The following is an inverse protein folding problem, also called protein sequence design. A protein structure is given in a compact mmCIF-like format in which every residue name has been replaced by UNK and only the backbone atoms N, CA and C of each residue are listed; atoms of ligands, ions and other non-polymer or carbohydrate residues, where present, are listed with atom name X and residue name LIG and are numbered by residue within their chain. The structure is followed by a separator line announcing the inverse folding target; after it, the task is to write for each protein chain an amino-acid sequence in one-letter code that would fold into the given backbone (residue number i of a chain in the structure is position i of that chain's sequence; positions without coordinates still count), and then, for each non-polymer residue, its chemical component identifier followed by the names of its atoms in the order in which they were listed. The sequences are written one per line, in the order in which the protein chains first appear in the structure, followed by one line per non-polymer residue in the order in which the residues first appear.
data_IF_115081156254
#
_entry.id   IF_115081156254
#
_cell.length_a   1.000
_cell.length_b   1.000
_cell.length_c   1.000
_cell.angle_alpha   90.00
_cell.angle_beta   90.00
_cell.angle_gamma   90.00
#
_symmetry.space_group_name_H-M   'P 1'
#
loop_
_entity.id
_entity.type
_entity.pdbx_description
1 polymer ?
#
# COMPACT_ATOMS: atom_id res chain seq x y z
N UNK A 1 8.44 -16.71 -10.78
CA UNK A 1 8.45 -15.72 -9.50
C UNK A 1 9.92 -16.45 -8.37
N UNK A 2 10.94 -15.98 -8.65
CA UNK A 2 12.34 -16.43 -7.80
C UNK A 2 12.22 -16.89 -6.10
N UNK A 3 12.56 -17.69 -5.92
CA UNK A 3 13.22 -17.31 -4.18
C UNK A 3 12.88 -16.26 -3.47
N UNK A 4 13.28 -15.42 -3.59
CA UNK A 4 13.52 -14.17 -3.34
C UNK A 4 12.32 -13.30 -3.32
N UNK A 5 11.73 -13.42 -4.20
CA UNK A 5 10.61 -12.96 -4.56
C UNK A 5 9.43 -13.00 -3.69
N UNK A 6 9.48 -14.72 -3.23
CA UNK A 6 8.59 -15.67 -2.58
C UNK A 6 8.45 -14.93 -0.90
N UNK A 7 10.18 -14.49 -0.56
CA UNK A 7 10.22 -13.94 1.01
C UNK A 7 10.10 -12.79 0.98
N UNK A 8 10.29 -12.04 -0.22
CA UNK A 8 9.77 -10.29 0.13
C UNK A 8 8.24 -10.28 0.20
N UNK A 9 7.58 -10.97 -1.11
CA UNK A 9 5.97 -11.40 -0.66
C UNK A 9 5.89 -11.22 1.05
N UNK A 10 6.51 -12.23 1.67
CA UNK A 10 6.04 -13.31 2.87
C UNK A 10 6.85 -11.60 3.61
N UNK A 11 7.64 -11.31 3.92
CA UNK A 11 8.02 -10.06 4.21
C UNK A 11 6.84 -8.75 4.77
N UNK A 12 6.60 -8.78 2.85
CA UNK A 12 5.63 -7.64 2.98
C UNK A 12 4.19 -8.08 3.47
N UNK A 13 3.67 -8.94 3.73
CA UNK A 13 2.36 -9.49 3.64
C UNK A 13 2.32 -9.38 5.41
N UNK A 14 3.95 -9.75 6.47
CA UNK A 14 3.88 -9.74 7.58
C UNK A 14 3.81 -8.36 7.94
N UNK A 15 4.00 -7.36 7.44
CA UNK A 15 4.27 -6.02 7.68
C UNK A 15 3.30 -5.16 7.56
N UNK A 16 2.31 -5.72 6.95
CA UNK A 16 0.55 -5.30 6.60
C UNK A 16 -0.24 -5.93 7.51
N UNK A 17 0.55 -6.92 8.41
CA UNK A 17 -0.51 -7.71 9.43
C UNK A 17 0.42 -6.92 10.73
N UNK A 18 1.37 -6.65 10.89
CA UNK A 18 1.79 -5.60 12.03
C UNK A 18 0.85 -4.81 11.84
N UNK A 19 0.84 -3.51 10.74
CA UNK A 19 0.20 -2.24 10.29
C UNK A 19 -1.30 -2.34 11.03
N UNK A 20 -1.98 -3.47 10.41
CA UNK A 20 -3.55 -3.83 10.62
C UNK A 20 -3.43 -3.78 12.25
N UNK A 21 -2.16 -4.71 12.93
CA UNK A 21 -2.36 -4.81 14.27
C UNK A 21 -2.63 -3.65 15.09
N UNK A 22 -1.64 -2.56 14.90
CA UNK A 22 -1.12 -1.50 15.40
C UNK A 22 -2.56 -0.47 14.78
N UNK A 23 -3.05 -0.24 13.95
CA UNK A 23 -4.78 0.43 13.45
C UNK A 23 -5.58 0.41 14.46
N UNK A 24 -5.61 -1.21 14.73
CA UNK A 24 -6.94 -1.82 15.32
C UNK A 24 -8.22 -1.42 15.09
N UNK A 25 -8.96 -1.36 15.73
CA UNK A 25 -10.31 -0.17 15.42
C UNK A 25 -9.87 1.16 15.37
N UNK A 26 -9.02 1.57 15.52
CA UNK A 26 -8.85 3.55 15.79
C UNK A 26 -9.24 4.00 14.02
N UNK A 27 -9.52 4.84 13.37
CA UNK A 27 -10.17 5.54 12.71
C UNK A 27 -8.84 5.64 11.80
N UNK A 28 -7.56 6.36 12.31
CA UNK A 28 -6.43 6.22 12.35
C UNK A 28 -5.15 6.09 13.18
N UNK A 29 -3.91 6.03 12.57
CA UNK A 29 -3.06 5.44 13.49
C UNK A 29 -2.89 5.88 14.53
N UNK A 30 -2.98 7.74 14.71
CA UNK A 30 -3.09 8.10 15.99
C UNK A 30 -4.21 8.49 16.49
N UNK A 31 -5.37 7.67 16.41
CA UNK A 31 -6.28 7.43 17.03
C UNK A 31 -7.46 8.09 16.06
N UNK A 32 -7.84 9.26 16.63
CA UNK A 32 -9.17 10.00 16.29
C UNK A 32 -9.06 10.73 14.89
N UNK A 33 -7.48 11.43 14.89
CA UNK A 33 -7.03 12.33 13.90
C UNK A 33 -6.01 11.30 13.25
N UNK A 34 -5.91 11.87 11.65
CA UNK A 34 -5.10 11.80 11.07
C UNK A 34 -3.43 12.08 11.81
N UNK A 35 -2.38 11.76 11.56
CA UNK A 35 -1.72 11.78 12.52
C UNK A 35 -0.27 11.59 11.07
N UNK A 36 0.91 11.64 11.62
CA UNK A 36 2.15 11.59 11.40
C UNK A 36 2.39 10.03 10.76
N UNK A 37 1.75 9.07 11.21
CA UNK A 37 2.11 7.66 10.65
C UNK A 37 1.39 7.21 9.34
N UNK A 38 0.11 8.20 9.21
CA UNK A 38 -1.24 8.08 8.13
C UNK A 38 -0.24 8.69 6.94
N UNK A 39 0.23 9.98 7.45
CA UNK A 39 0.56 10.69 6.51
C UNK A 39 2.16 10.34 5.87
N UNK A 40 2.77 9.20 6.33
CA UNK A 40 4.34 8.95 5.98
C UNK A 40 3.49 7.08 4.99
N UNK A 41 2.77 6.36 5.89
CA UNK A 41 1.94 5.30 5.01
C UNK A 41 1.10 5.35 3.76
N UNK A 42 0.34 6.74 3.93
CA UNK A 42 -0.63 6.31 2.36
C UNK A 42 -0.45 6.79 1.05
N UNK A 43 1.08 7.19 0.71
CA UNK A 43 1.51 7.95 -0.54
C UNK A 43 1.83 5.95 -0.73
N UNK A 44 1.81 4.65 -0.19
CA UNK A 44 2.14 3.54 -0.23
C UNK A 44 0.67 2.68 -0.91
N UNK A 45 -0.37 3.62 -0.62
CA UNK A 45 -1.53 3.16 -1.43
C UNK A 45 -2.06 3.33 -3.12
N UNK A 46 -0.91 3.85 -3.61
CA UNK A 46 -1.00 4.25 -5.14
C UNK A 46 0.00 3.14 -5.14
N UNK A 47 0.84 2.29 -4.53
CA UNK A 47 1.76 0.91 -5.33
C UNK A 47 0.46 -0.07 -5.10
N UNK A 48 -0.51 -0.21 -4.79
CA UNK A 48 -1.25 -1.22 -3.97
C UNK A 48 -1.48 -2.23 -5.15
N UNK A 49 -1.88 -1.99 -6.67
CA UNK A 49 -2.20 -2.04 -7.72
C UNK A 49 -0.97 -2.95 -8.21
N UNK A 50 0.31 -2.03 -8.15
CA UNK A 50 1.57 -3.01 -8.37
C UNK A 50 2.03 -3.84 -7.71
N UNK A 51 1.66 -3.80 -5.84
CA UNK A 51 1.89 -4.70 -5.33
C UNK A 51 0.92 -6.14 -5.71
N UNK A 52 -0.31 -5.84 -6.05
CA UNK A 52 -1.26 -7.24 -6.13
C UNK A 52 -0.72 -7.86 -7.34
N UNK A 53 -0.36 -7.08 -8.45
CA UNK A 53 -0.03 -7.73 -9.81
C UNK A 53 1.05 -8.43 -9.63
N UNK A 54 2.08 -7.89 -9.16
CA UNK A 54 3.30 -8.56 -8.99
C UNK A 54 3.57 -9.86 -7.91
N UNK A 55 3.13 -9.16 -7.18
CA UNK A 55 2.90 -10.14 -5.60
C UNK A 55 1.93 -11.20 -5.80
N UNK A 56 1.01 -11.12 -7.18
CA UNK A 56 -0.47 -11.91 -6.89
C UNK A 56 -0.68 -12.55 -5.57
N UNK A 57 -1.53 -11.39 -4.96
CA UNK A 57 -2.43 -11.24 -3.91
C UNK A 57 -3.32 -9.94 -3.72
N UNK A 58 -4.21 -9.90 -2.69
CA UNK A 58 -5.17 -8.91 -2.78
C UNK A 58 -5.06 -8.09 -1.34
N UNK A 59 -4.77 -7.03 -1.50
CA UNK A 59 -5.08 -5.98 0.03
C UNK A 59 -6.31 -6.04 0.24
N UNK A 60 -7.27 -5.74 -0.51
CA UNK A 60 -8.94 -6.10 -0.23
C UNK A 60 -9.38 -7.19 1.04
N UNK A 61 -8.85 -8.06 0.09
CA UNK A 61 -9.32 -9.58 0.64
C UNK A 61 -7.97 -10.05 1.88
N UNK A 62 -7.11 -9.63 1.99
CA UNK A 62 -5.96 -9.81 2.89
C UNK A 62 -6.10 -9.00 4.25
N UNK A 63 -6.24 -7.61 3.88
CA UNK A 63 -6.32 -6.64 4.50
C UNK A 63 -7.22 -5.69 4.49
N UNK A 64 -8.37 -6.32 4.49
CA UNK A 64 -9.98 -5.07 4.51
C UNK A 64 -9.56 -3.66 5.28
N UNK A 65 -9.03 -4.24 6.58
CA UNK A 65 -8.66 -2.90 7.44
C UNK A 65 -7.76 -1.75 6.86
N UNK A 66 -7.25 -2.27 5.65
CA UNK A 66 -5.83 -1.08 5.57
C UNK A 66 -6.91 -0.44 4.23
N UNK A 67 -7.41 -1.57 3.53
CA UNK A 67 -8.43 -0.73 2.53
C UNK A 67 -9.51 0.18 2.78
N UNK A 68 -10.09 0.19 4.33
CA UNK A 68 -10.79 0.97 4.60
C UNK A 68 -10.36 2.32 5.24
N UNK A 69 -9.44 2.23 5.99
CA UNK A 69 -8.08 2.91 6.20
C UNK A 69 -7.89 3.80 5.54
N UNK A 70 -7.36 3.52 3.33
CA UNK A 70 -6.86 4.34 2.62
C UNK A 70 -8.26 4.91 2.30
N UNK A 71 -9.74 4.79 1.88
CA UNK A 71 -10.85 5.46 1.42
C UNK A 71 -10.79 6.55 2.61
N UNK A 72 -10.85 6.36 3.77
CA UNK A 72 -10.96 7.53 4.34
C UNK A 72 -10.02 8.59 4.87
N UNK A 73 -8.70 7.88 4.37
CA UNK A 73 -7.35 8.82 3.89
C UNK A 73 -8.07 9.83 2.90
N UNK A 74 -8.50 9.00 1.94
CA UNK A 74 -8.79 10.06 0.85
C UNK A 74 -10.19 10.67 0.83
N UNK A 75 -10.57 10.59 1.98
CA UNK A 75 -12.03 11.57 2.14
C UNK A 75 -11.16 13.02 2.15
N UNK A 76 -9.74 12.88 2.75
CA UNK A 76 -9.06 14.41 2.85
C UNK A 76 -8.57 14.87 1.76
N UNK A 77 -9.30 16.51 1.39
CA UNK A 77 -8.83 16.73 0.22
C UNK A 77 -7.47 16.86 0.01
N UNK A 78 -6.81 17.23 0.92
CA UNK A 78 -4.84 17.43 0.77
C UNK A 78 -4.64 15.86 0.42
N UNK A 79 -4.84 14.74 1.07
CA UNK A 79 -4.45 13.64 0.43
C UNK A 79 -4.77 13.13 -0.90
N UNK A 80 -6.21 13.21 -1.48
CA UNK A 80 -6.52 12.86 -2.92
C UNK A 80 -5.88 14.06 -3.56
N UNK A 81 -5.58 14.89 -3.19
CA UNK A 81 -5.04 15.77 -3.95
C UNK A 81 -3.43 15.72 -4.52
N UNK A 82 -2.72 14.88 -3.38
CA UNK A 82 -1.37 14.33 -3.32
C UNK A 82 -1.08 13.57 -3.96
N UNK A 83 -2.35 12.20 -4.14
CA UNK A 83 -1.61 11.31 -4.74
C UNK A 83 -1.91 11.16 -5.86
N UNK A 84 -1.01 10.10 -7.29
CA UNK A 84 -1.18 9.92 -8.20
C UNK A 84 -1.79 8.56 -8.37
N UNK A 85 -2.03 8.73 -9.29
CA UNK A 85 -3.31 7.47 -9.79
C UNK A 85 -2.19 6.07 -9.96
N UNK A 86 -2.94 5.04 -8.97
CA UNK A 86 -2.37 3.97 -9.42
C UNK A 86 -1.89 3.02 -10.68
N UNK A 87 -2.44 3.31 -11.62
CA UNK A 87 -1.97 2.86 -12.79
C UNK A 87 -0.68 3.75 -13.39
N UNK A 88 -0.57 5.31 -12.63
CA UNK A 88 0.77 5.99 -13.60
C UNK A 88 1.70 5.28 -12.98
N UNK A 89 1.42 4.85 -11.71
CA UNK A 89 2.38 4.16 -10.53
C UNK A 89 2.82 2.90 -11.16
N UNK A 90 1.96 2.03 -11.32
CA UNK A 90 2.12 0.93 -12.43
C UNK A 90 2.66 0.75 -13.47
N UNK A 91 2.95 1.99 -14.30
CA UNK A 91 3.42 2.05 -15.80
C UNK A 91 4.70 2.28 -15.26
N UNK A 92 4.74 3.19 -14.44
CA UNK A 92 5.97 3.85 -13.85
C UNK A 92 7.22 2.73 -13.53
N UNK A 93 6.40 1.74 -13.01
CA UNK A 93 6.88 0.89 -12.28
C UNK A 93 7.42 -0.25 -13.40
N UNK A 94 6.67 -0.50 -14.17
CA UNK A 94 6.92 -1.26 -15.10
C UNK A 94 8.48 -0.86 -15.88
N UNK A 95 8.22 0.46 -16.50
CA UNK A 95 9.28 1.40 -16.83
C UNK A 95 10.80 1.03 -15.90
N UNK A 96 10.90 0.96 -15.07
CA UNK A 96 11.67 1.24 -14.59
C UNK A 96 11.99 -0.54 -13.81
N UNK A 97 11.20 -1.77 -13.98
CA UNK A 97 11.89 -3.10 -14.03
C UNK A 97 12.35 -3.55 -15.34
N UNK A 98 11.88 -2.94 -16.18
CA UNK A 98 12.46 -2.82 -17.86
C UNK A 98 13.87 -1.91 -17.76
N UNK A 99 13.87 -1.22 -17.64
CA UNK A 99 15.49 -0.06 -17.22
C UNK A 99 16.64 -0.82 -16.09
N UNK A 100 15.99 -1.40 -15.48
CA UNK A 100 16.93 -2.36 -14.21
C UNK A 100 17.46 -3.77 -14.97
N UNK A 101 16.52 -4.33 -16.03
CA UNK A 101 16.60 -5.47 -16.38
C UNK A 101 15.95 -6.91 -15.40
N UNK A 102 14.87 -5.85 -14.50
CA UNK A 102 14.63 -7.69 -13.37
C UNK A 102 13.26 -7.85 -14.06
N UNK A 103 12.44 -7.49 -15.24
CA UNK A 103 11.37 -7.99 -15.52
C UNK A 103 10.97 -9.53 -15.07
#
# INVERSE_FOLDING_TARGET
MTKDNEAAKKELMETWKLLVGELGEKPYFAGEKFGYVDLSLIPFSTWFYSYETFGNFSMESEFPKITDWVKRCLEKESVSKSLVDQQDIYQFFELMRKKLGVE
#
